data_IF_122173268290
#
_entry.id   IF_122173268290
#
_cell.length_a   1.000
_cell.length_b   1.000
_cell.length_c   1.000
_cell.angle_alpha   90.00
_cell.angle_beta   90.00
_cell.angle_gamma   90.00
#
_symmetry.space_group_name_H-M   'P 1'
#
loop_
_entity.id
_entity.type
_entity.pdbx_description
1 polymer ?
#
# COMPACT_ATOMS: atom_id res chain seq x y z
N UNK A 1 -19.94 23.92 -10.65
CA UNK A 1 -20.07 23.27 -9.81
C UNK A 1 -18.83 21.79 -10.26
N UNK A 2 -17.76 21.80 -8.55
CA UNK A 2 -17.32 20.35 -8.30
C UNK A 2 -17.81 18.63 -8.54
N UNK A 3 -17.45 18.74 -9.43
CA UNK A 3 -17.90 16.68 -8.98
C UNK A 3 -17.06 16.16 -8.17
N UNK A 4 -17.79 15.26 -7.24
CA UNK A 4 -17.48 14.39 -6.24
C UNK A 4 -17.23 12.95 -6.53
N UNK A 5 -15.66 11.96 -6.36
CA UNK A 5 -15.10 11.10 -6.60
C UNK A 5 -14.85 10.51 -5.73
N UNK A 6 -15.35 9.19 -5.74
CA UNK A 6 -14.61 8.32 -4.53
C UNK A 6 -13.29 7.43 -5.08
N UNK A 7 -12.06 7.62 -4.25
CA UNK A 7 -11.03 7.09 -4.50
C UNK A 7 -11.46 5.46 -4.12
N UNK A 8 -11.13 4.55 -4.94
CA UNK A 8 -11.01 3.28 -3.93
C UNK A 8 -9.61 2.81 -4.56
N UNK A 9 -9.16 1.87 -3.14
CA UNK A 9 -7.77 1.05 -2.91
C UNK A 9 -8.44 -0.44 -3.34
N UNK A 10 -7.25 -0.48 -4.58
CA UNK A 10 -7.36 -1.51 -5.25
C UNK A 10 -5.87 -2.51 -4.25
N UNK A 11 -5.35 -2.89 -3.61
CA UNK A 11 -4.14 -3.96 -2.50
C UNK A 11 -4.15 -5.49 -2.99
N UNK A 12 -2.90 -5.43 -4.37
CA UNK A 12 -2.57 -6.95 -4.60
C UNK A 12 -2.68 -7.82 -3.72
N UNK A 13 -1.84 -7.97 -2.50
CA UNK A 13 -1.82 -8.16 -1.20
C UNK A 13 -1.89 -8.07 0.07
N UNK A 14 -2.81 -8.66 0.59
CA UNK A 14 -3.14 -7.82 1.94
C UNK A 14 -2.62 -8.41 3.00
N UNK A 15 -1.71 -9.47 2.87
CA UNK A 15 -0.57 -10.15 4.01
C UNK A 15 0.50 -9.85 2.88
N UNK A 16 1.78 -9.27 3.31
CA UNK A 16 3.16 -9.26 2.77
C UNK A 16 4.35 -9.61 3.90
N UNK A 17 5.01 -10.49 3.41
CA UNK A 17 6.36 -10.51 4.71
C UNK A 17 6.84 -8.70 4.60
N UNK A 18 7.82 -8.51 5.56
CA UNK A 18 8.33 -7.32 6.08
C UNK A 18 9.36 -7.30 5.08
N UNK A 19 9.77 -5.76 4.31
CA UNK A 19 11.06 -5.57 3.35
C UNK A 19 10.43 -5.93 1.82
N UNK A 20 9.17 -6.60 1.92
CA UNK A 20 8.95 -6.85 0.42
C UNK A 20 7.79 -5.76 -0.63
N UNK A 21 7.98 -5.43 -1.33
CA UNK A 21 7.13 -4.63 -1.79
C UNK A 21 5.71 -5.02 -2.65
N UNK A 22 4.83 -4.02 -2.16
CA UNK A 22 3.42 -4.30 -2.41
C UNK A 22 2.73 -3.22 -3.59
N UNK A 23 2.49 -4.19 -4.46
CA UNK A 23 1.53 -2.96 -5.62
C UNK A 23 -0.15 -2.28 -4.80
N UNK A 24 -0.29 -1.55 -4.80
CA UNK A 24 -1.21 -0.65 -5.07
C UNK A 24 -1.80 -0.05 -5.98
N UNK A 25 -3.22 -0.01 -6.61
CA UNK A 25 -3.77 0.55 -7.25
C UNK A 25 -4.71 1.26 -7.04
N UNK A 26 -5.06 2.62 -7.59
CA UNK A 26 -5.78 4.12 -6.71
C UNK A 26 -6.37 4.35 -8.30
N UNK A 27 -7.39 3.60 -8.19
CA UNK A 27 -8.79 4.18 -8.67
C UNK A 27 -10.40 4.82 -8.46
N UNK A 28 -10.92 5.56 -9.27
CA UNK A 28 -12.21 6.06 -8.63
C UNK A 28 -13.30 4.50 -9.25
N UNK A 29 -14.67 5.31 -8.79
CA UNK A 29 -15.84 4.73 -9.17
C UNK A 29 -16.20 3.67 -10.55
N UNK A 30 -15.13 4.88 -11.76
CA UNK A 30 -15.63 4.64 -12.99
C UNK A 30 -14.76 3.37 -13.26
N UNK A 31 -13.44 2.92 -12.62
CA UNK A 31 -12.68 2.05 -12.89
C UNK A 31 -11.59 2.73 -13.61
N UNK A 32 -11.67 4.25 -13.51
CA UNK A 32 -10.09 4.94 -13.88
C UNK A 32 -9.17 5.54 -13.33
N UNK A 33 -7.94 5.09 -13.87
CA UNK A 33 -6.94 5.18 -12.90
C UNK A 33 -6.68 6.51 -12.19
N UNK A 34 -5.99 6.96 -10.62
CA UNK A 34 -5.68 8.32 -10.46
C UNK A 34 -4.52 8.34 -10.22
N UNK A 35 -3.72 9.41 -11.45
CA UNK A 35 -2.32 10.02 -11.46
C UNK A 35 -2.02 10.60 -10.24
N UNK A 36 -0.76 10.69 -9.12
CA UNK A 36 -0.60 11.69 -8.40
C UNK A 36 -1.38 11.65 -7.25
N UNK A 37 -2.26 10.73 -6.71
CA UNK A 37 -2.93 10.02 -5.60
C UNK A 37 -1.57 10.11 -4.54
N UNK A 38 -1.72 10.28 -3.59
CA UNK A 38 -0.89 10.29 -1.81
C UNK A 38 -1.44 8.97 -1.58
N UNK A 39 -0.70 8.00 -1.83
CA UNK A 39 -1.08 6.67 -0.45
C UNK A 39 -0.02 6.79 0.87
N UNK A 40 -0.73 7.02 1.86
CA UNK A 40 0.06 7.21 2.97
C UNK A 40 0.18 5.68 3.89
N UNK A 41 0.92 4.55 4.67
CA UNK A 41 1.48 4.02 5.69
C UNK A 41 1.90 4.62 6.08
N UNK A 42 1.32 5.05 8.04
CA UNK A 42 1.87 5.24 8.81
C UNK A 42 2.73 6.88 8.55
N UNK A 43 4.36 6.87 8.72
CA UNK A 43 5.03 8.12 7.87
C UNK A 43 5.54 8.10 6.84
N UNK A 44 5.05 7.20 5.93
CA UNK A 44 5.76 7.30 4.76
C UNK A 44 4.78 7.34 3.61
N UNK A 45 5.27 8.32 2.84
CA UNK A 45 3.97 8.90 1.43
C UNK A 45 4.38 8.49 0.39
N UNK A 46 3.59 8.20 -0.57
CA UNK A 46 3.82 7.40 -1.88
C UNK A 46 3.34 8.17 -3.09
N UNK A 47 3.45 8.64 -4.10
CA UNK A 47 2.32 8.91 -5.19
C UNK A 47 2.55 7.71 -6.55
N UNK A 48 1.34 7.78 -6.61
CA UNK A 48 0.45 6.86 -7.76
C UNK A 48 1.02 7.18 -8.89
N UNK A 49 1.48 6.15 -10.10
CA UNK A 49 1.53 6.87 -11.85
C UNK A 49 0.98 7.42 -12.04
N UNK A 50 0.88 7.30 -13.64
CA UNK A 50 0.12 7.73 -14.69
C UNK A 50 -0.96 6.69 -14.96
N UNK A 51 -0.44 5.68 -14.34
CA UNK A 51 -1.69 4.08 -14.62
C UNK A 51 -2.24 3.93 -12.91
N UNK A 52 -1.98 5.05 -12.43
CA UNK A 52 -2.77 4.70 -10.73
C UNK A 52 -1.89 3.80 -10.02
N UNK A 53 -1.15 3.50 -10.19
CA UNK A 53 -0.18 2.49 -9.17
C UNK A 53 0.76 2.81 -8.61
N UNK A 54 1.37 2.87 -7.01
CA UNK A 54 2.39 3.06 -6.21
C UNK A 54 2.80 1.53 -5.74
N UNK A 55 4.18 1.60 -5.78
CA UNK A 55 4.81 0.42 -4.89
C UNK A 55 5.29 1.01 -3.42
N UNK A 56 5.01 -0.24 -2.14
CA UNK A 56 5.67 0.40 -0.74
C UNK A 56 5.79 -0.78 -0.36
N UNK A 57 6.84 -0.24 0.78
CA UNK A 57 7.71 -1.27 1.64
C UNK A 57 7.40 -1.61 2.83
N UNK A 58 6.35 -2.69 3.42
CA UNK A 58 6.40 -2.39 4.92
C UNK A 58 7.19 -3.13 5.72
N UNK A 59 8.53 -1.71 6.63
CA UNK A 59 9.78 -2.07 6.97
C UNK A 59 9.24 -2.91 8.56
N UNK A 60 8.12 -2.84 9.05
CA UNK A 60 7.86 -3.81 10.35
C UNK A 60 6.69 -4.47 10.50
N UNK A 61 6.70 -5.79 11.14
CA UNK A 61 5.40 -6.02 11.06
C UNK A 61 4.18 -5.97 12.03
N UNK A 62 3.13 -6.01 11.62
CA UNK A 62 1.81 -5.49 12.05
C UNK A 62 0.65 -5.40 10.96
N UNK A 63 0.03 -4.46 11.82
CA UNK A 63 -1.27 -4.39 10.76
C UNK A 63 -1.02 -2.16 10.25
N UNK A 64 -1.28 -2.15 9.09
CA UNK A 64 -0.95 -1.12 8.32
C UNK A 64 -2.34 -0.54 7.85
N UNK A 65 -2.18 0.61 8.39
CA UNK A 65 -3.66 1.10 7.76
C UNK A 65 -3.20 2.22 6.59
N UNK A 66 -3.35 1.82 5.43
CA UNK A 66 -3.48 2.48 4.08
C UNK A 66 -4.15 3.70 3.75
N UNK A 67 -4.26 5.00 3.37
CA UNK A 67 -4.94 5.98 3.25
C UNK A 67 -4.73 6.65 1.51
N UNK A 68 -5.41 6.31 0.91
CA UNK A 68 -5.16 7.28 -0.40
C UNK A 68 -5.71 8.65 -0.39
N UNK A 69 -5.20 9.57 -0.79
CA UNK A 69 -5.92 11.11 -0.72
C UNK A 69 -5.48 11.95 -1.99
N UNK A 70 -6.24 12.95 -2.51
CA UNK A 70 -5.90 13.23 -3.78
C UNK A 70 -6.55 14.87 -3.67
N UNK A 71 -5.67 15.32 -3.97
CA UNK A 71 -5.56 17.21 -3.40
C UNK A 71 -6.91 17.44 -4.79
N UNK A 72 -8.06 18.44 -4.38
CA UNK A 72 -8.85 18.74 -5.18
C UNK A 72 -8.42 19.67 -6.01
N UNK A 73 -9.20 19.58 -7.00
CA UNK A 73 -9.18 20.73 -8.21
C UNK A 73 -10.22 21.40 -8.69
N UNK A 74 -10.44 22.58 -9.14
CA UNK A 74 -11.46 23.29 -9.47
C UNK A 74 -12.87 22.54 -10.22
N UNK A 75 -12.68 21.28 -10.70
CA UNK A 75 -13.74 20.90 -11.19
C UNK A 75 -14.17 19.36 -10.27
N UNK A 76 -13.42 18.66 -9.96
CA UNK A 76 -12.45 17.54 -9.10
C UNK A 76 -12.43 17.86 -7.70
N UNK A 77 -13.52 17.03 -6.20
CA UNK A 77 -13.18 16.62 -5.49
C UNK A 77 -13.13 15.16 -5.14
N UNK A 78 -12.17 15.11 -4.27
CA UNK A 78 -11.77 13.63 -3.84
C UNK A 78 -12.14 13.44 -2.57
N UNK A 79 -13.22 12.26 -2.38
CA UNK A 79 -12.78 11.69 -1.22
C UNK A 79 -12.22 10.52 -0.83
N UNK A 80 -11.27 10.51 0.36
CA UNK A 80 -10.09 9.39 0.64
C UNK A 80 -10.55 8.33 0.54
N UNK A 81 -9.77 7.38 0.85
CA UNK A 81 -9.68 5.88 0.55
C UNK A 81 -9.13 5.33 1.98
N UNK A 82 -9.29 3.95 2.42
CA UNK A 82 -8.72 3.80 2.94
C UNK A 82 -8.81 2.03 2.89
N UNK A 83 -7.55 1.57 2.91
CA UNK A 83 -7.38 -0.36 3.29
C UNK A 83 -6.22 -0.68 4.24
N UNK A 84 -6.64 -2.04 4.49
CA UNK A 84 -5.72 -2.34 5.60
C UNK A 84 -4.48 -3.52 5.31
N UNK A 85 -3.54 -3.85 5.59
CA UNK A 85 -2.33 -4.82 4.92
C UNK A 85 -1.91 -5.15 6.40
N UNK A 86 -1.74 -6.79 5.89
CA UNK A 86 -0.85 -7.60 7.07
C UNK A 86 0.23 -7.38 7.02
N UNK A 87 1.76 -6.64 7.50
CA UNK A 87 3.11 -7.27 7.42
C UNK A 87 2.96 -8.03 8.41
N UNK A 88 3.68 -9.13 7.64
CA UNK A 88 4.35 -10.40 8.19
C UNK A 88 5.80 -10.55 8.69
N UNK A 89 6.46 -11.28 9.85
CA UNK A 89 8.03 -11.46 10.03
C UNK A 89 8.56 -12.00 8.39
N UNK A 90 9.34 -11.39 8.27
CA UNK A 90 9.84 -12.12 6.95
C UNK A 90 10.60 -13.87 8.25
N UNK A 91 9.99 -14.84 7.71
CA UNK A 91 10.81 -16.18 8.63
C UNK A 91 11.75 -15.77 7.83
N UNK A 92 13.06 -15.80 9.00
CA UNK A 92 14.02 -15.94 8.53
C UNK A 92 14.80 -17.48 8.83
N UNK A 93 14.01 -18.47 7.98
CA UNK A 93 14.13 -19.61 8.04
C UNK A 93 16.09 -19.23 8.24
N UNK A 94 16.89 -19.73 9.06
CA UNK A 94 17.70 -19.31 9.92
C UNK A 94 17.83 -21.37 10.03
N UNK A 95 19.05 -21.92 8.91
CA UNK A 95 19.31 -22.93 9.05
C UNK A 95 19.78 -23.07 10.78
N UNK A 96 19.16 -23.45 11.61
CA UNK A 96 19.74 -23.63 13.13
C UNK A 96 20.53 -24.59 12.34
N UNK A 97 21.60 -24.30 12.58
CA UNK A 97 22.99 -25.56 12.31
C UNK A 97 23.39 -26.12 13.44
N UNK A 98 22.25 -27.28 13.33
CA UNK A 98 22.66 -28.74 13.90
C UNK A 98 23.83 -28.94 14.87
N UNK A 99 24.80 -28.06 15.46
CA UNK A 99 25.84 -28.38 16.03
C UNK A 99 25.68 -29.86 16.47
N UNK A 100 25.89 -30.75 15.79
CA UNK A 100 26.00 -32.50 16.03
C UNK A 100 27.84 -32.04 16.75
N UNK A 101 27.82 -32.15 18.19
CA UNK A 101 28.53 -32.37 18.37
C UNK A 101 29.31 -33.84 18.83
N UNK A 102 30.01 -34.33 18.18
CA UNK A 102 29.90 -35.76 19.09
C UNK A 102 31.34 -35.46 19.70
N UNK A 103 31.47 -36.03 21.10
CA UNK A 103 32.39 -37.70 21.89
C UNK A 103 32.16 -37.57 23.12
#
# INVERSE_FOLDING_TARGET
>A
MRVTRQLMLEIERREVPVGESITVRVHDGTNRPIEDATVEAGSRRYRTDSRGICKLTLQSPGFWRLTARKLPTDRIAYRMATGLVRAVPRSTTTPSRIRSGPT
#
